data_IF_877021873287
#
_entry.id   IF_877021873287
#
_cell.length_a   1.000
_cell.length_b   1.000
_cell.length_c   1.000
_cell.angle_alpha   90.00
_cell.angle_beta   90.00
_cell.angle_gamma   90.00
#
_symmetry.space_group_name_H-M   'P 1'
#
loop_
_entity.id
_entity.type
_entity.pdbx_description
1 polymer ?
#
# COMPACT_ATOMS: atom_id res chain seq x y z
N UNK A 1 -3.02 -38.94 47.98
CA UNK A 1 -2.24 -38.40 46.75
C UNK A 1 -2.98 -39.06 45.14
N UNK A 2 -4.13 -37.56 45.20
CA UNK A 2 -5.35 -37.23 44.22
C UNK A 2 -5.41 -36.30 43.56
N UNK A 3 -5.52 -35.18 44.73
CA UNK A 3 -5.57 -33.80 43.92
C UNK A 3 -4.17 -32.48 43.49
N UNK A 4 -3.46 -33.73 43.78
CA UNK A 4 -1.82 -32.92 43.27
C UNK A 4 -1.61 -33.48 41.90
N UNK A 5 -1.94 -34.28 41.45
CA UNK A 5 -1.57 -34.41 39.88
C UNK A 5 -2.69 -34.13 38.75
N UNK A 6 -4.09 -33.05 39.38
CA UNK A 6 -4.41 -32.52 38.74
C UNK A 6 -4.42 -30.76 38.61
N UNK A 7 -3.70 -30.55 39.29
CA UNK A 7 -2.62 -28.48 39.54
C UNK A 7 -1.56 -28.95 38.80
N UNK A 8 -0.97 -30.03 37.88
CA UNK A 8 0.07 -30.00 37.20
C UNK A 8 -0.21 -29.92 35.70
N UNK A 9 -1.61 -30.71 35.72
CA UNK A 9 -2.35 -30.31 34.13
C UNK A 9 -2.97 -29.20 33.59
N UNK A 10 -3.05 -28.34 34.61
CA UNK A 10 -3.96 -27.09 34.34
C UNK A 10 -2.84 -26.05 34.53
N UNK A 11 -1.56 -25.89 34.60
CA UNK A 11 -0.46 -25.51 34.69
C UNK A 11 0.16 -25.66 33.48
N UNK A 12 0.11 -26.57 32.58
CA UNK A 12 0.55 -27.00 31.13
C UNK A 12 -0.10 -26.14 30.19
N UNK A 13 -1.61 -25.90 30.52
CA UNK A 13 -2.65 -25.43 29.26
C UNK A 13 -2.14 -23.58 28.90
N UNK A 14 -1.85 -22.98 29.99
CA UNK A 14 -1.64 -21.54 30.70
C UNK A 14 -0.56 -20.83 29.39
N UNK A 15 0.38 -21.53 29.02
CA UNK A 15 1.31 -20.75 27.97
C UNK A 15 1.27 -21.00 26.28
N UNK A 16 0.46 -20.93 25.69
CA UNK A 16 0.28 -21.28 24.46
C UNK A 16 -0.19 -20.14 23.32
N UNK A 17 0.38 -18.87 24.08
CA UNK A 17 -0.14 -17.33 23.16
C UNK A 17 1.43 -16.80 22.82
N UNK A 18 2.53 -17.56 22.58
CA UNK A 18 3.60 -16.90 22.11
C UNK A 18 2.86 -16.95 20.52
N UNK A 19 3.16 -15.28 20.45
CA UNK A 19 2.97 -15.14 18.92
C UNK A 19 3.60 -16.26 18.38
N UNK A 20 3.42 -16.57 17.15
CA UNK A 20 3.84 -17.41 16.50
C UNK A 20 5.51 -16.87 16.13
N UNK A 21 6.57 -17.35 16.55
CA UNK A 21 7.97 -16.85 16.80
C UNK A 21 8.32 -16.11 15.78
N UNK A 22 8.24 -15.26 16.15
CA UNK A 22 9.21 -13.95 14.57
C UNK A 22 10.25 -15.11 13.88
N UNK A 23 9.86 -15.61 12.48
CA UNK A 23 10.90 -15.89 11.31
C UNK A 23 12.19 -14.98 11.34
N UNK A 24 13.34 -15.32 11.67
CA UNK A 24 14.26 -14.76 11.70
C UNK A 24 14.57 -14.11 10.19
N UNK A 25 14.20 -14.39 9.44
CA UNK A 25 13.98 -14.34 7.88
C UNK A 25 13.11 -13.53 7.21
N UNK A 26 12.47 -13.04 8.59
CA UNK A 26 11.09 -12.11 8.29
C UNK A 26 11.73 -10.51 6.89
N UNK A 27 12.81 -10.61 7.46
CA UNK A 27 13.09 -9.22 6.57
C UNK A 27 14.40 -9.77 5.40
N UNK A 28 13.44 -9.45 4.03
CA UNK A 28 14.00 -9.61 2.63
C UNK A 28 15.16 -8.81 2.26
N UNK A 29 15.60 -8.10 2.83
CA UNK A 29 16.70 -7.37 2.58
C UNK A 29 17.01 -7.76 4.13
N UNK A 30 17.45 -8.77 4.67
CA UNK A 30 18.06 -9.26 5.47
C UNK A 30 19.69 -9.31 5.12
N UNK A 31 20.80 -8.83 5.47
CA UNK A 31 22.68 -9.06 5.19
C UNK A 31 22.30 -10.86 4.84
N UNK A 32 22.28 -11.55 5.20
CA UNK A 32 22.49 -12.66 4.89
C UNK A 32 21.50 -12.79 4.13
N UNK A 33 20.81 -12.37 3.23
CA UNK A 33 19.61 -12.87 1.84
C UNK A 33 20.73 -12.07 1.05
N UNK A 34 20.59 -11.02 1.13
CA UNK A 34 21.66 -10.34 0.03
C UNK A 34 22.24 -10.78 0.02
N UNK A 35 23.52 -11.01 0.82
CA UNK A 35 25.10 -11.63 0.57
C UNK A 35 24.79 -13.29 -0.17
N UNK A 36 23.65 -13.61 0.23
CA UNK A 36 23.53 -15.08 -0.34
C UNK A 36 23.13 -14.92 -2.14
N UNK A 37 22.45 -13.72 -2.45
CA UNK A 37 21.54 -13.50 -3.58
C UNK A 37 22.90 -12.76 -4.19
N UNK A 38 23.85 -12.14 -3.77
CA UNK A 38 24.98 -11.77 -4.37
C UNK A 38 25.78 -12.99 -5.35
N UNK A 39 26.13 -13.96 -4.13
CA UNK A 39 27.22 -14.98 -4.77
C UNK A 39 26.44 -15.76 -5.67
N UNK A 40 25.15 -15.95 -5.89
CA UNK A 40 24.20 -16.52 -6.81
C UNK A 40 24.51 -15.99 -8.07
N UNK A 41 24.19 -14.56 -7.77
CA UNK A 41 24.54 -13.70 -9.27
C UNK A 41 25.71 -13.79 -9.79
N UNK A 42 26.67 -13.46 -9.25
CA UNK A 42 27.95 -13.78 -9.62
C UNK A 42 28.48 -15.26 -9.90
N UNK A 43 28.02 -16.07 -9.41
CA UNK A 43 28.24 -17.40 -9.86
C UNK A 43 27.44 -17.81 -11.31
N UNK A 44 26.04 -17.49 -11.46
CA UNK A 44 25.05 -17.28 -12.65
C UNK A 44 26.25 -16.25 -13.86
N UNK A 45 26.65 -15.15 -13.52
CA UNK A 45 26.48 -14.55 -14.36
C UNK A 45 28.85 -14.32 -14.36
N UNK A 46 28.94 -14.31 -13.76
CA UNK A 46 30.73 -14.55 -13.85
C UNK A 46 31.21 -16.34 -14.46
N UNK A 47 30.63 -17.31 -14.08
CA UNK A 47 30.95 -18.47 -13.75
C UNK A 47 30.26 -19.10 -14.69
N UNK A 48 30.49 -19.44 -15.91
CA UNK A 48 29.47 -20.82 -16.89
C UNK A 48 29.51 -21.95 -15.94
N UNK A 49 30.26 -22.20 -15.21
CA UNK A 49 30.60 -23.74 -14.93
C UNK A 49 29.92 -24.17 -13.33
N UNK A 50 29.50 -22.81 -12.72
CA UNK A 50 28.84 -23.07 -11.55
C UNK A 50 28.08 -22.85 -11.20
N UNK A 51 27.20 -21.87 -13.09
CA UNK A 51 25.92 -21.67 -13.41
C UNK A 51 24.49 -22.52 -12.64
N UNK A 52 24.55 -23.95 -12.96
CA UNK A 52 23.44 -24.57 -12.52
C UNK A 52 23.53 -24.84 -11.21
N UNK A 53 24.57 -25.01 -10.35
CA UNK A 53 24.73 -25.57 -9.12
C UNK A 53 24.00 -23.95 -8.44
N UNK A 54 24.30 -22.55 -8.87
CA UNK A 54 23.88 -21.22 -7.91
C UNK A 54 22.40 -21.88 -8.48
N UNK A 55 22.02 -21.66 -9.37
CA UNK A 55 20.70 -22.29 -10.08
C UNK A 55 19.60 -22.94 -9.33
N UNK A 56 20.51 -24.16 -8.91
CA UNK A 56 19.94 -25.12 -8.13
C UNK A 56 19.74 -24.95 -6.32
N UNK A 57 20.92 -23.88 -5.81
CA UNK A 57 20.81 -23.75 -4.57
C UNK A 57 19.89 -22.56 -4.53
N UNK A 58 19.59 -21.76 -5.17
CA UNK A 58 19.02 -20.45 -5.51
C UNK A 58 17.20 -21.09 -5.38
N UNK A 59 16.95 -22.03 -5.98
CA UNK A 59 15.58 -22.87 -6.08
C UNK A 59 15.19 -23.72 -4.62
N UNK A 60 16.12 -24.07 -4.37
CA UNK A 60 16.38 -24.86 -2.83
C UNK A 60 16.10 -23.87 -1.81
N UNK A 61 16.77 -22.58 -1.52
CA UNK A 61 16.74 -21.77 -0.57
C UNK A 61 15.30 -20.94 -0.80
N UNK A 62 14.61 -20.79 -2.02
CA UNK A 62 13.15 -20.08 -2.17
C UNK A 62 12.28 -21.13 -2.24
N UNK A 63 12.19 -22.75 -1.98
CA UNK A 63 11.55 -23.59 -1.15
C UNK A 63 11.33 -23.97 0.16
N UNK A 64 12.46 -23.92 0.55
CA UNK A 64 12.61 -24.16 2.44
C UNK A 64 13.38 -23.19 3.80
N UNK A 65 13.85 -22.06 2.92
CA UNK A 65 14.70 -21.17 3.46
C UNK A 65 14.29 -19.36 3.54
N UNK A 66 13.39 -19.54 2.27
CA UNK A 66 12.72 -17.77 1.74
C UNK A 66 12.22 -17.27 2.39
N UNK A 67 12.03 -15.99 2.63
CA UNK A 67 12.08 -14.66 3.41
C UNK A 67 10.16 -15.06 3.05
N UNK A 68 9.87 -13.98 4.16
CA UNK A 68 8.13 -14.00 4.32
C UNK A 68 7.67 -13.42 2.97
N UNK A 69 8.05 -12.66 2.10
CA UNK A 69 7.81 -11.61 1.21
C UNK A 69 7.85 -12.54 -0.30
N UNK A 70 8.00 -13.59 -0.30
CA UNK A 70 8.81 -14.52 -1.69
C UNK A 70 10.00 -13.87 -2.71
N UNK A 71 11.07 -13.33 -2.00
CA UNK A 71 11.60 -12.26 -2.79
C UNK A 71 12.63 -12.92 -4.03
N UNK A 72 13.51 -13.81 -2.90
CA UNK A 72 14.40 -14.94 -3.47
C UNK A 72 13.84 -16.15 -4.65
N UNK A 73 12.60 -16.42 -4.09
CA UNK A 73 11.77 -17.27 -5.49
C UNK A 73 10.93 -16.38 -6.70
N UNK A 74 10.65 -14.97 -6.26
CA UNK A 74 11.00 -13.68 -7.25
C UNK A 74 12.19 -14.06 -8.04
N UNK A 75 13.46 -13.84 -7.79
CA UNK A 75 14.56 -13.54 -8.18
C UNK A 75 14.99 -15.08 -9.32
N UNK A 76 14.76 -15.96 -8.58
CA UNK A 76 15.04 -17.18 -9.23
C UNK A 76 13.71 -17.44 -10.09
N UNK A 77 12.70 -17.07 -10.36
CA UNK A 77 11.58 -17.11 -11.53
C UNK A 77 12.15 -15.97 -12.62
N UNK A 78 12.75 -14.48 -12.46
CA UNK A 78 13.64 -13.93 -13.32
C UNK A 78 14.60 -14.41 -13.78
N UNK A 79 15.77 -14.65 -12.91
CA UNK A 79 16.75 -15.94 -13.63
C UNK A 79 16.36 -16.57 -14.44
N UNK A 80 15.43 -17.79 -14.27
CA UNK A 80 14.67 -18.96 -15.70
C UNK A 80 13.87 -18.31 -16.63
N UNK A 81 13.23 -17.17 -16.37
CA UNK A 81 12.86 -16.41 -17.70
C UNK A 81 13.64 -15.98 -18.34
N UNK A 82 15.33 -15.23 -17.70
CA UNK A 82 15.90 -14.81 -18.84
C UNK A 82 16.59 -15.79 -19.47
N UNK A 83 16.89 -17.12 -18.79
CA UNK A 83 17.35 -18.53 -19.82
C UNK A 83 16.62 -19.16 -20.61
N UNK A 84 14.71 -18.53 -20.83
CA UNK A 84 14.47 -19.21 -21.80
C UNK A 84 13.55 -20.27 -20.86
N UNK A 85 13.70 -20.55 -19.78
CA UNK A 85 12.95 -21.33 -18.98
C UNK A 85 11.51 -21.02 -18.09
N UNK A 86 10.44 -20.65 -19.38
CA UNK A 86 9.42 -20.05 -19.02
C UNK A 86 8.64 -21.23 -18.27
N UNK A 87 8.67 -22.46 -18.17
CA UNK A 87 8.07 -23.07 -17.01
C UNK A 87 8.09 -22.93 -15.37
N UNK A 88 9.98 -23.01 -15.32
CA UNK A 88 10.32 -22.86 -14.15
C UNK A 88 10.09 -21.68 -14.00
N UNK A 89 10.31 -20.68 -14.67
CA UNK A 89 9.87 -19.27 -14.45
C UNK A 89 8.72 -18.96 -13.60
N UNK A 90 7.36 -19.88 -14.27
CA UNK A 90 6.04 -19.56 -13.56
C UNK A 90 5.95 -20.30 -12.14
N UNK A 91 6.45 -21.27 -11.95
CA UNK A 91 6.72 -22.15 -10.89
C UNK A 91 7.68 -20.96 -9.93
N UNK A 92 7.74 -20.45 -10.03
CA UNK A 92 9.22 -19.43 -9.52
C UNK A 92 8.31 -17.85 -8.81
N UNK A 93 7.67 -17.55 -9.83
CA UNK A 93 7.08 -16.10 -9.91
C UNK A 93 5.88 -16.91 -9.11
N UNK A 94 4.65 -18.13 -9.14
CA UNK A 94 4.25 -19.01 -8.25
C UNK A 94 3.78 -18.87 -6.76
N UNK A 95 5.33 -19.10 -6.46
CA UNK A 95 5.98 -19.22 -5.05
C UNK A 95 5.86 -17.58 -4.56
N UNK A 96 6.46 -16.86 -5.27
CA UNK A 96 6.48 -15.97 -4.98
C UNK A 96 5.20 -15.03 -4.20
N UNK A 97 4.39 -15.38 -5.35
CA UNK A 97 2.91 -14.92 -5.19
C UNK A 97 2.15 -15.60 -3.72
N UNK A 98 2.42 -17.22 -3.37
CA UNK A 98 1.52 -17.84 -2.33
C UNK A 98 2.45 -17.04 -0.80
N UNK A 99 3.61 -16.36 -0.99
CA UNK A 99 4.27 -15.36 -0.32
C UNK A 99 3.80 -14.31 0.56
N UNK A 100 3.39 -13.42 -1.12
CA UNK A 100 2.54 -11.89 -1.23
C UNK A 100 2.12 -11.90 -2.33
N UNK A 101 0.72 -12.46 -1.77
CA UNK A 101 -0.36 -12.58 -2.84
C UNK A 101 -1.03 -11.10 -3.59
N UNK A 102 -0.39 -9.91 -3.08
CA UNK A 102 -0.90 -8.34 -3.31
C UNK A 102 0.36 -7.93 -4.27
N UNK A 103 0.90 -8.16 -4.52
CA UNK A 103 2.74 -8.01 -5.03
C UNK A 103 2.16 -7.89 -6.78
N UNK A 104 2.15 -6.88 -6.88
CA UNK A 104 1.53 -6.57 -8.55
C UNK A 104 2.57 -6.99 -9.67
N UNK A 105 3.65 -6.48 -9.12
CA UNK A 105 4.93 -7.03 -9.87
C UNK A 105 5.52 -8.61 -9.91
N UNK A 106 5.20 -9.18 -9.10
CA UNK A 106 4.70 -10.83 -9.07
C UNK A 106 3.49 -11.39 -10.31
N UNK A 107 2.59 -10.76 -10.11
CA UNK A 107 1.47 -10.92 -10.51
C UNK A 107 1.70 -10.98 -12.37
N UNK A 108 2.27 -9.97 -12.58
CA UNK A 108 2.75 -9.62 -14.08
C UNK A 108 3.53 -10.22 -14.67
N UNK A 109 4.71 -10.64 -13.86
CA UNK A 109 5.63 -11.53 -14.32
C UNK A 109 5.01 -12.98 -14.05
N UNK A 110 4.21 -13.47 -13.22
CA UNK A 110 3.43 -14.41 -13.11
C UNK A 110 2.57 -14.94 -14.29
N UNK A 111 2.20 -13.89 -15.15
CA UNK A 111 1.10 -14.04 -16.49
C UNK A 111 1.83 -13.70 -17.64
N UNK A 112 2.88 -13.27 -17.72
CA UNK A 112 3.90 -12.94 -18.89
C UNK A 112 4.32 -14.28 -19.05
N UNK A 113 5.34 -15.08 -17.75
CA UNK A 113 5.86 -16.59 -17.79
C UNK A 113 4.52 -17.32 -18.38
N UNK A 114 3.32 -17.70 -17.91
CA UNK A 114 2.46 -18.47 -18.33
C UNK A 114 2.54 -18.10 -19.59
N UNK A 115 2.04 -17.31 -19.98
CA UNK A 115 1.70 -16.90 -21.84
C UNK A 115 2.90 -17.77 -22.27
N UNK A 116 4.02 -17.18 -22.22
CA UNK A 116 5.43 -17.75 -22.89
C UNK A 116 5.47 -19.58 -22.63
N UNK A 117 5.03 -19.74 -21.37
CA UNK A 117 5.26 -21.13 -21.30
C UNK A 117 4.27 -22.31 -21.82
N UNK A 118 2.79 -21.46 -21.84
CA UNK A 118 1.67 -21.76 -22.31
C UNK A 118 0.30 -22.52 -20.88
N UNK A 119 1.37 -22.20 -19.78
CA UNK A 119 0.24 -22.50 -18.45
C UNK A 119 -0.67 -21.47 -18.32
N UNK A 120 -1.57 -21.02 -19.17
CA UNK A 120 -2.29 -20.22 -19.19
C UNK A 120 -3.87 -20.82 -18.11
N UNK A 121 -4.06 -22.02 -18.79
CA UNK A 121 -4.95 -23.15 -17.91
C UNK A 121 -4.94 -23.16 -16.83
N UNK A 122 -3.43 -23.18 -16.52
CA UNK A 122 -3.35 -23.66 -15.02
C UNK A 122 -3.69 -22.36 -14.17
N UNK A 123 -2.78 -21.25 -15.10
CA UNK A 123 -3.10 -19.65 -13.99
C UNK A 123 -4.46 -19.19 -13.94
N UNK A 124 -5.31 -19.80 -14.74
CA UNK A 124 -6.45 -19.46 -14.65
C UNK A 124 -7.63 -20.30 -13.66
N UNK A 125 -6.94 -21.68 -13.53
CA UNK A 125 -7.86 -22.10 -12.48
C UNK A 125 -7.13 -22.02 -11.11
N UNK A 126 -6.47 -21.16 -10.86
CA UNK A 126 -5.36 -21.53 -9.51
C UNK A 126 -6.04 -20.12 -8.13
N UNK A 127 -6.23 -18.89 -9.17
CA UNK A 127 -7.02 -18.00 -8.10
C UNK A 127 -8.18 -17.46 -9.27
N UNK A 128 -8.78 -16.40 -8.31
CA UNK A 128 -9.86 -15.58 -8.84
C UNK A 128 -8.97 -14.50 -9.66
N UNK A 129 -7.83 -13.80 -9.45
CA UNK A 129 -7.10 -12.71 -10.16
C UNK A 129 -6.16 -13.87 -11.27
N UNK A 130 -5.86 -15.03 -10.82
CA UNK A 130 -5.32 -16.11 -12.40
C UNK A 130 -6.63 -16.05 -13.19
N UNK A 131 -7.51 -16.19 -13.21
CA UNK A 131 -8.59 -15.79 -14.41
C UNK A 131 -8.41 -15.35 -14.79
N UNK A 132 -8.75 -13.98 -14.27
CA UNK A 132 -8.15 -12.25 -14.46
C UNK A 132 -7.23 -12.17 -15.55
N UNK A 133 -6.08 -12.37 -15.24
CA UNK A 133 -4.59 -12.55 -15.38
C UNK A 133 -4.79 -12.96 -17.10
N UNK A 134 -5.24 -13.64 -16.74
CA UNK A 134 -5.28 -15.78 -18.03
C UNK A 134 -6.26 -14.97 -19.01
N UNK A 135 -7.52 -14.08 -18.97
CA UNK A 135 -8.18 -13.74 -19.48
C UNK A 135 -7.85 -12.43 -20.49
N UNK A 136 -7.08 -11.73 -19.39
CA UNK A 136 -6.24 -10.43 -19.84
C UNK A 136 -5.22 -10.79 -21.07
N UNK A 137 -4.23 -11.94 -20.74
CA UNK A 137 -3.06 -12.58 -21.80
C UNK A 137 -3.92 -13.16 -23.38
N UNK A 138 -5.17 -13.97 -23.06
CA UNK A 138 -5.87 -14.41 -23.65
C UNK A 138 -6.65 -13.66 -25.10
N UNK A 139 -6.61 -12.26 -24.27
CA UNK A 139 -7.30 -10.88 -25.19
C UNK A 139 -6.24 -10.36 -26.20
N UNK A 140 -4.40 -10.15 -25.33
CA UNK A 140 -3.85 -9.84 -25.65
C UNK A 140 -3.69 -10.73 -27.31
N UNK A 141 -3.18 -11.79 -26.83
CA UNK A 141 -2.98 -12.88 -27.88
C UNK A 141 -3.74 -12.52 -29.16
N UNK A 142 -5.43 -12.59 -28.67
CA UNK A 142 -6.23 -12.83 -30.04
C UNK A 142 -6.43 -11.47 -30.25
N UNK A 143 -5.88 -10.30 -30.00
CA UNK A 143 -6.11 -8.96 -30.57
C UNK A 143 -4.72 -8.71 -31.07
N UNK A 144 -3.67 -9.35 -31.42
CA UNK A 144 -2.05 -9.79 -31.94
C UNK A 144 -2.95 -10.54 -33.39
N UNK A 145 -3.29 -11.53 -33.26
CA UNK A 145 -3.68 -12.56 -33.97
C UNK A 145 -4.83 -12.13 -35.00
N UNK A 146 -5.15 -11.04 -34.72
CA UNK A 146 -7.00 -10.58 -35.34
C UNK A 146 -7.42 -11.43 -35.38
N UNK A 147 -8.44 -12.14 -34.23
CA UNK A 147 -9.39 -13.16 -33.84
C UNK A 147 -10.79 -11.66 -33.40
N UNK A 148 -11.80 -13.00 -34.22
CA UNK A 148 -13.23 -12.71 -33.86
C UNK A 148 -14.11 -12.76 -32.98
N UNK A 149 -13.73 -14.09 -31.94
CA UNK A 149 -13.83 -13.77 -30.75
C UNK A 149 -13.73 -13.12 -29.50
N UNK A 150 -13.36 -11.92 -29.68
CA UNK A 150 -12.69 -11.35 -28.38
C UNK A 150 -14.10 -10.79 -27.40
N UNK A 151 -15.07 -10.45 -28.02
CA UNK A 151 -16.58 -9.84 -27.26
C UNK A 151 -16.55 -10.52 -25.77
N UNK A 152 -16.61 -11.46 -25.61
CA UNK A 152 -16.78 -12.27 -24.19
C UNK A 152 -15.66 -12.04 -23.21
N UNK A 153 -14.36 -11.89 -23.90
CA UNK A 153 -13.36 -11.65 -23.23
C UNK A 153 -13.04 -10.09 -22.45
N UNK A 154 -13.52 -9.35 -23.72
CA UNK A 154 -13.92 -7.75 -23.09
C UNK A 154 -15.07 -7.85 -21.81
N UNK A 155 -16.39 -8.07 -22.05
CA UNK A 155 -16.85 -8.45 -21.35
C UNK A 155 -16.60 -8.66 -19.79
N UNK A 156 -16.10 -10.30 -19.61
CA UNK A 156 -15.96 -10.85 -18.85
C UNK A 156 -14.70 -9.43 -17.70
N UNK A 157 -13.67 -8.89 -18.79
CA UNK A 157 -12.43 -8.27 -18.23
C UNK A 157 -13.12 -6.88 -17.61
N UNK A 158 -14.08 -6.03 -18.32
CA UNK A 158 -14.57 -5.07 -17.97
C UNK A 158 -15.74 -5.30 -16.32
N UNK A 159 -16.58 -6.31 -16.86
CA UNK A 159 -17.33 -6.85 -15.70
C UNK A 159 -16.11 -6.92 -14.16
N UNK A 160 -15.42 -7.29 -14.65
CA UNK A 160 -14.29 -6.78 -13.18
C UNK A 160 -13.35 -5.66 -12.53
N UNK A 161 -13.57 -4.92 -13.55
CA UNK A 161 -13.00 -3.60 -13.48
C UNK A 161 -11.50 -3.56 -13.98
N UNK A 162 -11.49 -4.34 -15.02
CA UNK A 162 -10.22 -4.26 -15.60
C UNK A 162 -10.13 -3.02 -16.58
N UNK A 163 -10.81 -2.25 -17.51
CA UNK A 163 -11.32 -1.66 -18.55
C UNK A 163 -11.71 -0.44 -18.04
N UNK A 164 -11.38 1.23 -17.98
CA UNK A 164 -11.96 2.29 -17.98
C UNK A 164 -12.60 2.36 -19.36
N UNK A 165 -13.48 3.52 -18.96
CA UNK A 165 -13.54 4.23 -20.86
C UNK A 165 -12.26 5.18 -21.55
N UNK A 166 -11.50 5.39 -20.38
CA UNK A 166 -10.38 5.76 -21.43
C UNK A 166 -10.00 4.72 -21.67
N UNK A 167 -9.42 3.49 -21.23
CA UNK A 167 -8.48 2.26 -21.49
C UNK A 167 -9.15 2.24 -22.76
N UNK A 168 -10.44 2.05 -22.80
CA UNK A 168 -10.88 1.49 -24.20
C UNK A 168 -10.73 2.57 -25.49
N UNK A 169 -10.83 3.68 -25.08
CA UNK A 169 -10.89 4.61 -25.90
C UNK A 169 -9.75 5.66 -26.24
N UNK A 170 -8.19 5.40 -25.63
CA UNK A 170 -7.27 5.58 -25.64
C UNK A 170 -6.12 5.12 -25.63
N UNK A 171 -6.17 4.11 -24.56
CA UNK A 171 -4.90 2.48 -24.36
C UNK A 171 -4.89 1.65 -25.13
N UNK A 172 -4.21 0.71 -24.81
CA UNK A 172 -3.28 -0.48 -25.93
C UNK A 172 -4.45 -1.23 -26.45
N UNK A 173 -5.39 -1.45 -26.07
CA UNK A 173 -6.96 -2.31 -26.95
C UNK A 173 -7.56 -1.47 -27.35
N UNK A 174 -7.04 -0.06 -27.85
CA UNK A 174 -8.33 0.60 -28.86
C UNK A 174 -8.44 0.06 -30.13
N UNK A 175 -7.09 -0.10 -30.99
CA UNK A 175 -7.77 -0.75 -32.27
C UNK A 175 -8.15 -2.17 -32.41
N UNK A 176 -7.71 -3.20 -31.20
CA UNK A 176 -8.54 -4.42 -30.95
C UNK A 176 -9.96 -4.38 -30.62
N UNK A 177 -10.31 -3.14 -29.97
CA UNK A 177 -11.78 -2.84 -29.12
C UNK A 177 -12.28 -2.58 -30.37
N UNK A 178 -11.93 -1.52 -31.67
CA UNK A 178 -12.73 -0.85 -32.84
C UNK A 178 -13.17 -2.24 -33.67
N UNK A 179 -12.11 -3.29 -33.68
CA UNK A 179 -12.69 -4.36 -34.47
C UNK A 179 -14.05 -4.94 -34.86
N UNK A 180 -14.44 -5.12 -33.11
CA UNK A 180 -16.04 -5.21 -32.57
C UNK A 180 -16.72 -4.30 -33.64
N UNK A 181 -18.08 -5.30 -33.29
CA UNK A 181 -19.39 -4.66 -33.83
C UNK A 181 -19.50 -2.82 -33.17
N UNK A 182 -20.18 -2.25 -34.09
CA UNK A 182 -20.84 -1.34 -33.06
C UNK A 182 -21.69 -1.19 -32.18
N UNK A 183 -23.01 -2.33 -31.89
CA UNK A 183 -23.76 -2.68 -31.56
C UNK A 183 -23.08 -3.47 -29.82
N UNK A 184 -22.19 -4.11 -29.77
CA UNK A 184 -21.00 -4.61 -28.91
C UNK A 184 -20.30 -3.43 -28.15
N UNK A 185 -19.87 -3.09 -29.27
CA UNK A 185 -18.59 -1.89 -28.22
C UNK A 185 -19.78 -0.82 -27.53
N UNK A 186 -21.25 -0.35 -27.77
CA UNK A 186 -22.24 0.55 -27.22
C UNK A 186 -22.29 -0.62 -25.47
N UNK A 187 -23.08 -1.77 -26.14
CA UNK A 187 -23.28 -2.70 -24.77
C UNK A 187 -22.12 -3.40 -23.76
N UNK A 188 -20.76 -2.69 -24.23
CA UNK A 188 -19.35 -3.08 -23.42
C UNK A 188 -19.41 -1.21 -22.32
N UNK A 189 -19.35 -0.55 -23.45
CA UNK A 189 -18.97 0.90 -23.01
C UNK A 189 -20.46 1.12 -22.10
N UNK A 190 -21.63 0.56 -22.00
CA UNK A 190 -22.52 0.68 -20.70
C UNK A 190 -21.79 -0.10 -19.30
N UNK A 191 -21.93 -1.09 -19.44
CA UNK A 191 -20.99 -2.05 -18.45
C UNK A 191 -20.13 -1.38 -18.00
N UNK A 192 -18.96 -0.29 -18.41
CA UNK A 192 -17.71 0.08 -17.72
C UNK A 192 -18.51 1.12 -16.50
N UNK A 193 -18.28 0.53 -15.23
CA UNK A 193 -17.84 1.15 -13.75
C UNK A 193 -16.85 2.02 -14.29
N UNK A 194 -17.25 3.10 -13.97
CA UNK A 194 -16.33 4.43 -13.51
C UNK A 194 -15.52 4.17 -12.63
N UNK A 195 -14.06 3.44 -13.12
CA UNK A 195 -13.25 3.46 -11.51
C UNK A 195 -12.85 4.66 -10.86
N UNK A 196 -13.61 4.46 -9.97
CA UNK A 196 -13.13 6.31 -9.21
C UNK A 196 -11.77 5.59 -8.30
N UNK A 197 -11.01 5.11 -8.81
CA UNK A 197 -9.80 4.91 -8.49
C UNK A 197 -8.86 6.32 -8.72
N UNK A 198 -8.38 6.90 -8.26
CA UNK A 198 -7.83 8.20 -8.57
C UNK A 198 -6.21 7.69 -8.00
N UNK A 199 -5.64 7.28 -8.67
CA UNK A 199 -3.92 7.01 -8.69
C UNK A 199 -3.48 8.08 -7.38
N UNK A 200 -3.81 9.37 -7.57
CA UNK A 200 -3.45 10.21 -6.06
C UNK A 200 -3.86 9.67 -5.00
N UNK A 201 -5.01 9.30 -4.54
CA UNK A 201 -5.63 9.16 -3.85
C UNK A 201 -5.45 7.78 -3.42
N UNK A 202 -5.05 7.02 -3.99
CA UNK A 202 -4.46 5.55 -3.97
C UNK A 202 -2.91 5.74 -3.25
N UNK A 203 -2.19 6.54 -4.25
CA UNK A 203 -0.90 7.15 -3.50
C UNK A 203 -0.79 7.56 -2.35
N UNK A 204 -1.71 8.61 -1.79
CA UNK A 204 -2.00 9.11 -0.64
C UNK A 204 -2.46 8.00 0.45
N UNK A 205 -3.28 7.29 0.07
CA UNK A 205 -3.76 6.18 1.17
C UNK A 205 -2.65 5.17 1.79
N UNK A 206 -1.86 5.08 0.76
CA UNK A 206 -0.53 4.38 0.85
C UNK A 206 0.92 5.20 1.99
N UNK A 207 0.91 6.20 1.41
CA UNK A 207 1.77 7.22 2.38
C UNK A 207 1.55 7.28 3.55
N UNK A 208 0.09 7.45 3.79
CA UNK A 208 -0.44 7.62 5.05
C UNK A 208 -0.54 6.57 5.53
N UNK A 209 -0.59 4.99 4.97
CA UNK A 209 -0.68 3.80 5.89
C UNK A 209 1.17 3.47 6.52
N UNK A 210 1.76 4.59 5.78
CA UNK A 210 3.20 4.14 5.71
C UNK A 210 3.90 4.80 7.67
N UNK A 211 2.74 6.41 7.37
CA UNK A 211 3.02 6.82 8.24
C UNK A 211 2.87 6.34 9.40
N UNK A 212 3.35 6.72 10.59
CA UNK A 212 3.35 6.11 12.47
C UNK A 212 2.48 7.12 12.93
N UNK A 213 2.29 8.61 12.59
CA UNK A 213 1.68 9.55 13.08
C UNK A 213 0.15 9.13 12.45
N UNK A 214 -0.11 8.86 11.69
CA UNK A 214 -1.52 8.40 10.88
C UNK A 214 -2.61 7.69 12.11
N UNK A 215 -1.82 6.43 12.78
CA UNK A 215 -2.21 6.36 14.24
C UNK A 215 -2.96 6.61 15.03
N UNK A 216 -2.88 8.40 15.48
CA UNK A 216 -3.02 8.81 16.33
C UNK A 216 -3.69 10.29 15.83
N UNK A 217 -3.20 10.60 14.96
CA UNK A 217 -3.05 11.94 13.96
C UNK A 217 -3.76 12.04 12.49
N UNK A 218 -4.77 13.04 12.38
CA UNK A 218 -5.07 12.77 10.44
C UNK A 218 -4.19 13.60 9.94
N UNK A 219 -2.98 12.86 9.19
CA UNK A 219 -2.09 13.27 8.24
C UNK A 219 -2.27 13.34 7.24
N UNK A 220 -3.67 13.27 6.55
CA UNK A 220 -3.96 13.35 5.15
C UNK A 220 -3.85 14.85 4.32
N UNK A 221 -4.11 16.18 4.97
CA UNK A 221 -3.82 17.44 5.01
C UNK A 221 -2.18 17.48 4.21
N UNK A 222 -1.08 16.79 5.12
CA UNK A 222 0.37 16.64 4.74
C UNK A 222 0.39 15.87 3.67
N UNK A 223 0.19 14.73 3.86
CA UNK A 223 0.60 14.72 1.97
C UNK A 223 -0.29 15.10 1.08
N UNK A 224 -0.93 15.74 1.21
CA UNK A 224 -1.78 16.14 0.14
C UNK A 224 -1.22 17.74 -0.42
N UNK A 225 -0.67 17.92 0.62
CA UNK A 225 0.47 18.84 0.34
C UNK A 225 -0.21 20.90 0.55
N UNK A 226 -1.71 20.14 1.39
CA UNK A 226 -2.02 21.47 2.18
C UNK A 226 -1.94 22.17 3.03
N UNK A 227 -0.86 21.86 3.19
CA UNK A 227 0.39 22.83 4.21
C UNK A 227 0.39 23.45 3.98
N UNK A 228 0.71 24.10 2.60
CA UNK A 228 1.34 25.35 2.03
C UNK A 228 0.21 26.08 1.77
N UNK A 229 -1.18 25.87 1.88
CA UNK A 229 -2.23 26.46 1.12
C UNK A 229 -3.21 27.14 2.74
N UNK A 230 -3.11 26.22 3.41
CA UNK A 230 -3.25 26.56 5.09
C UNK A 230 -2.45 27.23 6.11
N UNK A 231 -1.39 27.85 5.07
CA UNK A 231 -0.13 28.71 5.73
C UNK A 231 0.18 29.67 5.10
N UNK A 232 -0.88 30.15 4.63
CA UNK A 232 -1.18 31.61 3.96
C UNK A 232 -1.34 32.08 5.57
N UNK A 233 -0.23 32.60 6.81
CA UNK A 233 -0.13 33.21 7.43
C UNK A 233 0.59 32.91 8.63
N UNK A 234 1.75 32.33 8.33
CA UNK A 234 2.82 31.72 8.79
C UNK A 234 4.34 32.74 8.26
N UNK A 235 4.76 33.30 8.93
CA UNK A 235 6.13 34.13 8.32
C UNK A 235 6.70 34.13 7.45
N UNK A 236 7.18 34.67 6.60
CA UNK A 236 8.12 34.35 6.08
C UNK A 236 9.72 34.52 6.31
N UNK A 237 10.20 33.10 6.51
CA UNK A 237 11.49 32.98 6.42
C UNK A 237 11.85 32.05 7.39
N UNK A 238 12.11 30.52 6.37
CA UNK A 238 13.04 29.86 6.78
C UNK A 238 12.66 28.88 5.13
N UNK A 239 13.82 28.96 3.78
CA UNK A 239 13.99 28.46 2.83
C UNK A 239 13.28 27.82 1.70
N UNK A 240 12.79 28.73 0.95
CA UNK A 240 12.36 28.33 -0.28
C UNK A 240 13.04 27.48 -0.74
N UNK A 241 12.30 26.31 -1.55
CA UNK A 241 12.97 25.56 -2.66
C UNK A 241 11.89 26.32 -3.42
N UNK A 242 11.94 26.55 -4.81
CA UNK A 242 11.34 27.45 -5.60
C UNK A 242 10.73 26.09 -6.37
N UNK A 243 9.16 25.88 -6.68
CA UNK A 243 8.81 25.74 -7.69
C UNK A 243 7.74 26.31 -7.98
N UNK A 244 7.77 26.91 -9.27
CA UNK A 244 6.67 27.95 -9.22
C UNK A 244 5.71 27.72 -10.60
N UNK A 245 4.52 27.15 -10.58
CA UNK A 245 3.64 27.25 -11.88
C UNK A 245 1.92 27.72 -10.99
N UNK A 246 1.54 28.71 -11.80
CA UNK A 246 0.15 28.85 -12.46
C UNK A 246 -1.05 29.20 -11.26
N UNK A 247 -1.36 30.72 -11.08
CA UNK A 247 -2.52 31.15 -10.73
C UNK A 247 -3.47 30.44 -11.46
N UNK A 248 -4.78 29.90 -10.25
CA UNK A 248 -6.14 30.26 -10.93
C UNK A 248 -7.12 30.21 -9.72
N UNK A 249 -7.58 31.34 -9.64
CA UNK A 249 -8.93 31.21 -8.78
C UNK A 249 -9.68 30.45 -8.44
N UNK A 250 -10.58 30.98 -6.88
CA UNK A 250 -11.66 30.41 -6.94
C UNK A 250 -11.84 28.61 -6.31
N UNK A 251 -12.00 28.14 -5.07
CA UNK A 251 -11.80 26.95 -4.96
C UNK A 251 -13.09 26.89 -3.89
N UNK A 252 -14.33 27.08 -3.91
CA UNK A 252 -15.65 26.23 -3.26
C UNK A 252 -15.17 25.58 -2.38
N UNK A 253 -15.81 25.46 -0.80
CA UNK A 253 -15.46 24.01 -0.31
C UNK A 253 -16.55 23.14 -0.78
N UNK A 254 -16.18 21.96 -1.72
CA UNK A 254 -16.14 20.95 -1.86
C UNK A 254 -16.42 19.52 -0.97
N UNK A 255 -17.29 19.30 -0.78
CA UNK A 255 -17.43 17.83 0.43
C UNK A 255 -16.68 17.04 -0.50
N UNK A 256 -16.00 16.36 -0.19
CA UNK A 256 -15.35 15.28 -0.59
C UNK A 256 -15.08 14.14 0.47
N UNK A 257 -14.91 12.49 0.03
CA UNK A 257 -15.70 11.83 0.90
C UNK A 257 -14.62 11.20 2.02
N UNK A 258 -15.38 10.94 3.47
CA UNK A 258 -15.08 10.44 4.30
C UNK A 258 -13.62 10.80 4.89
N UNK A 259 -13.20 11.91 5.16
CA UNK A 259 -11.82 12.24 5.77
C UNK A 259 -11.94 11.74 7.28
N UNK A 260 -10.40 10.44 7.23
CA UNK A 260 -10.30 9.72 8.51
C UNK A 260 -10.46 10.29 9.46
N UNK A 261 -10.98 10.82 10.23
CA UNK A 261 -11.09 11.84 11.68
C UNK A 261 -10.82 11.31 12.84
N UNK A 262 -9.33 11.28 12.78
CA UNK A 262 -9.35 10.98 14.39
C UNK A 262 -9.54 12.12 15.21
N UNK A 263 -10.18 11.73 16.92
CA UNK A 263 -11.09 12.53 17.73
C UNK A 263 -9.78 13.15 18.24
N UNK A 264 -8.52 13.10 18.77
CA UNK A 264 -7.60 14.22 18.83
C UNK A 264 -7.20 15.04 18.12
N UNK A 265 -7.34 14.50 16.36
CA UNK A 265 -7.59 16.00 15.44
C UNK A 265 -8.36 16.85 15.42
N UNK A 266 -9.78 16.23 15.89
CA UNK A 266 -10.84 16.85 15.77
C UNK A 266 -10.43 17.79 16.97
N UNK A 267 -10.71 17.87 17.87
CA UNK A 267 -10.24 18.25 19.07
C UNK A 267 -9.25 19.58 19.03
N UNK A 268 -7.99 19.51 18.06
CA UNK A 268 -7.67 19.81 17.96
C UNK A 268 -7.76 21.34 16.92
N UNK A 269 -8.45 20.63 16.08
CA UNK A 269 -9.28 21.91 14.62
C UNK A 269 -10.06 22.76 15.99
N UNK A 270 -10.93 22.65 16.31
CA UNK A 270 -11.44 23.37 17.32
C UNK A 270 -10.94 24.24 18.72
N UNK A 271 -9.30 24.15 18.87
CA UNK A 271 -8.51 24.87 19.44
C UNK A 271 -7.90 26.22 18.46
N UNK A 272 -7.35 25.82 17.18
CA UNK A 272 -7.06 26.05 16.26
C UNK A 272 -8.38 26.96 16.17
N UNK A 273 -9.64 26.72 15.88
CA UNK A 273 -10.64 27.99 15.76
C UNK A 273 -11.21 28.60 16.77
N UNK A 274 -10.88 28.59 18.08
CA UNK A 274 -11.03 29.12 19.34
C UNK A 274 -9.89 30.23 19.20
N UNK A 275 -8.82 29.64 18.99
CA UNK A 275 -7.32 30.43 19.12
C UNK A 275 -7.95 31.65 18.08
N UNK A 276 -8.48 31.64 16.75
CA UNK A 276 -8.12 32.18 16.02
C UNK A 276 -9.66 34.19 16.51
N UNK A 277 -10.71 32.69 16.40
CA UNK A 277 -11.53 33.60 17.26
C UNK A 277 -11.05 34.54 18.76
N UNK A 278 -10.36 34.59 19.66
CA UNK A 278 -9.79 35.05 20.25
C UNK A 278 -10.55 34.40 21.78
N UNK A 279 -11.54 33.36 21.65
CA UNK A 279 -12.78 33.05 22.73
C UNK A 279 -11.90 31.93 23.39
N UNK A 280 -11.06 32.94 24.92
CA UNK A 280 -10.48 31.68 25.84
C UNK A 280 -11.23 30.49 26.07
N UNK A 281 -12.37 30.81 26.63
CA UNK A 281 -13.62 29.89 27.39
C UNK A 281 -13.92 28.73 26.14
N UNK A 282 -13.74 29.06 25.13
CA UNK A 282 -14.05 27.76 24.11
C UNK A 282 -12.42 27.29 23.79
N UNK A 283 -11.70 27.83 23.72
CA UNK A 283 -10.25 27.44 23.52
C UNK A 283 -9.96 26.51 24.89
N UNK A 284 -10.40 26.89 26.09
CA UNK A 284 -10.22 25.53 27.03
C UNK A 284 -10.98 24.51 27.41
N UNK A 285 -12.12 24.54 26.71
CA UNK A 285 -12.87 23.74 26.53
C UNK A 285 -12.66 22.50 25.19
N UNK A 286 -12.25 22.84 24.61
CA UNK A 286 -11.55 21.96 23.15
C UNK A 286 -10.10 22.19 23.77
N UNK A 287 -9.08 22.42 24.44
CA UNK A 287 -7.59 21.76 25.13
C UNK A 287 -8.20 20.75 26.22
N UNK A 288 -9.05 21.29 26.98
CA UNK A 288 -9.34 19.83 27.67
C UNK A 288 -10.16 18.34 26.96
N UNK A 289 -11.03 18.94 25.99
CA UNK A 289 -11.56 17.55 24.92
C UNK A 289 -10.40 17.43 24.39
N UNK A 290 -9.25 17.88 24.18
CA UNK A 290 -8.02 17.50 23.66
C UNK A 290 -6.73 16.66 24.34
N UNK A 291 -6.83 16.84 25.54
CA UNK A 291 -6.26 16.60 26.38
C UNK A 291 -6.85 15.26 26.95
N UNK A 292 -8.20 14.99 26.85
CA UNK A 292 -8.71 13.54 27.33
C UNK A 292 -8.60 12.67 26.07
N UNK A 293 -8.62 13.06 24.81
CA UNK A 293 -8.66 12.16 23.77
C UNK A 293 -6.98 11.47 23.53
N UNK A 294 -5.79 12.67 24.11
CA UNK A 294 -4.52 12.55 24.33
C UNK A 294 -4.64 11.08 25.38
N UNK A 295 -4.50 11.35 26.67
CA UNK A 295 -4.87 10.20 27.59
C UNK A 295 -5.68 8.45 26.94
N UNK A 296 -6.52 8.77 26.56
CA UNK A 296 -7.59 7.35 25.70
C UNK A 296 -6.17 6.91 24.68
N UNK A 297 -6.00 7.44 24.30
CA UNK A 297 -5.08 7.15 23.02
C UNK A 297 -3.62 6.83 23.85
N UNK A 298 -3.38 7.37 24.41
CA UNK A 298 -1.65 6.86 25.62
C UNK A 298 -1.86 5.70 26.28
N UNK A 299 -3.64 5.02 26.41
CA UNK A 299 -3.81 3.41 27.07
C UNK A 299 -4.06 2.39 25.73
N UNK A 300 -3.72 2.74 24.46
CA UNK A 300 -3.67 2.03 23.17
C UNK A 300 -2.95 1.03 22.96
N UNK A 301 -1.51 1.93 23.34
CA UNK A 301 -0.23 0.89 23.02
C UNK A 301 0.75 1.75 23.88
N UNK A 302 2.18 1.19 23.59
CA UNK A 302 3.17 1.94 23.84
C UNK A 302 3.79 2.96 22.98
N UNK A 303 3.78 3.00 21.57
CA UNK A 303 4.10 3.75 20.55
C UNK A 303 3.32 4.59 20.64
N UNK A 304 1.66 4.62 20.59
CA UNK A 304 0.73 5.35 20.98
C UNK A 304 0.68 6.23 22.10
N UNK A 305 1.08 5.69 23.13
CA UNK A 305 1.59 6.89 24.06
C UNK A 305 2.88 7.35 24.14
N UNK A 306 3.88 7.16 23.55
CA UNK A 306 4.77 7.83 23.23
C UNK A 306 4.99 9.23 22.46
N UNK A 307 4.00 8.85 20.95
CA UNK A 307 3.34 10.10 20.06
C UNK A 307 2.40 10.54 20.80
N UNK A 308 1.73 10.13 21.62
CA UNK A 308 0.56 11.27 22.50
C UNK A 308 1.01 11.97 23.06
N UNK A 309 2.41 11.59 23.97
CA UNK A 309 3.14 12.31 24.41
C UNK A 309 3.92 13.66 23.73
N UNK A 310 4.94 13.01 22.89
CA UNK A 310 4.65 13.75 21.61
C UNK A 310 4.11 15.00 21.44
N UNK A 311 2.83 14.81 20.97
CA UNK A 311 1.92 15.92 20.77
C UNK A 311 1.36 16.58 21.63
N UNK A 312 1.33 16.15 22.82
CA UNK A 312 0.97 17.06 23.39
C UNK A 312 2.19 18.46 24.12
N UNK A 313 3.39 17.56 24.13
CA UNK A 313 4.12 18.37 24.09
C UNK A 313 4.83 19.62 23.01
N UNK A 314 4.21 19.03 21.87
CA UNK A 314 4.43 19.97 20.49
C UNK A 314 2.92 21.09 20.51
N UNK A 315 1.86 20.39 21.19
CA UNK A 315 0.65 21.96 21.40
C UNK A 315 1.10 22.28 22.29
N UNK A 316 1.91 21.86 23.12
CA UNK A 316 2.65 23.16 24.72
C UNK A 316 3.10 24.09 23.48
N UNK A 317 4.11 23.89 23.35
CA UNK A 317 4.96 24.71 22.31
C UNK A 317 4.85 25.01 21.53
N UNK A 318 3.87 25.06 20.45
CA UNK A 318 2.74 25.76 19.24
C UNK A 318 2.43 26.94 20.32
N UNK A 319 1.30 26.65 21.55
CA UNK A 319 0.40 27.80 21.86
C UNK A 319 1.60 28.71 22.79
N UNK A 320 2.43 28.14 23.64
CA UNK A 320 3.98 29.33 23.63
C UNK A 320 4.18 30.19 23.06
N UNK A 321 4.79 29.37 21.54
CA UNK A 321 5.74 30.03 20.84
C UNK A 321 5.26 31.26 19.77
N UNK A 322 3.92 30.57 19.03
CA UNK A 322 3.06 30.67 17.87
C UNK A 322 2.35 31.87 17.82
N UNK A 323 2.78 33.27 17.08
CA UNK A 323 1.61 34.30 17.00
C UNK A 323 0.37 34.12 17.15
N UNK A 324 -0.49 32.84 15.99
CA UNK A 324 -1.34 32.68 16.17
C UNK A 324 -2.28 32.22 16.98
N UNK A 325 -1.41 31.89 18.26
CA UNK A 325 -1.98 31.22 19.69
C UNK A 325 -1.61 32.31 21.18
N UNK A 326 -1.35 34.04 20.78
CA UNK A 326 -1.12 35.18 21.77
C UNK A 326 -2.54 35.06 22.59
N UNK A 327 -3.47 34.87 22.04
CA UNK A 327 -4.87 34.82 22.71
C UNK A 327 -5.04 33.77 23.68
N UNK A 328 -4.66 32.90 23.76
CA UNK A 328 -4.94 31.65 24.68
C UNK A 328 -3.90 30.85 24.72
N UNK A 329 -2.27 31.94 24.88
CA UNK A 329 -0.91 31.81 25.27
C UNK A 329 -1.27 31.33 26.93
N UNK A 330 -2.01 31.94 27.49
CA UNK A 330 -2.29 31.67 29.09
C UNK A 330 -2.85 30.07 29.20
N UNK A 331 -3.05 29.31 28.74
CA UNK A 331 -3.71 28.00 28.31
C UNK A 331 -2.74 27.19 28.45
N UNK A 332 -1.24 27.09 27.74
CA UNK A 332 -0.27 26.32 27.71
C UNK A 332 -0.38 26.01 29.26
N UNK A 333 -0.61 26.40 29.93
CA UNK A 333 -0.37 25.66 31.27
C UNK A 333 -0.75 24.64 31.95
N UNK A 334 -2.18 24.26 31.25
CA UNK A 334 -3.11 23.24 31.01
C UNK A 334 -2.87 22.22 30.52
N UNK A 335 -1.21 21.86 29.37
CA UNK A 335 -1.28 21.01 28.45
C UNK A 335 0.62 20.63 29.10
#
# INVERSE_FOLDING_TARGET
MRAFVVLIFTLTFGFCSSEPGKNPNRNPYSLETLLFLEEVLLDVWENPSAKEDAMSRLRYVCRTKDTDDGYLCYMWGLLEFQRGNYNESYTGFRKALDKSPNDTLYKNMMRISAEKSGNLSDLKSHSYDGEVLSTLSELEIGCREGKTLLYPKFQFLISRGVFTKESLKRGSFVNCFQTLESNEQIALLKEVRNANVSYKERLLADQMKTDPFTKIWDTSGYHRGDSGKEMVGATASAVTANVAVGSQTGVSFGTGPNRSQTPITEAWKKVKLASNSGNEGQAKEALKQFLSEVQVTKRKGKAEAMMAEALQRAAKLLIEQDPQYVKIRSLAKEL
#
